data_IF_661447758684
#
_entry.id   IF_661447758684
#
_cell.length_a   1.000
_cell.length_b   1.000
_cell.length_c   1.000
_cell.angle_alpha   90.00
_cell.angle_beta   90.00
_cell.angle_gamma   90.00
#
_symmetry.space_group_name_H-M   'P 1'
#
loop_
_entity.id
_entity.type
_entity.pdbx_description
1 polymer ?
#
# COMPACT_ATOMS: atom_id res chain seq x y z
N UNK A 1 0.16 13.30 5.56
CA UNK A 1 -1.50 13.24 6.08
C UNK A 1 -1.58 12.63 7.12
N UNK A 2 -1.89 12.31 8.21
CA UNK A 2 -2.25 12.11 9.41
C UNK A 2 -3.84 11.06 9.01
N UNK A 3 -4.05 10.17 9.40
CA UNK A 3 -5.21 9.19 9.21
C UNK A 3 -6.41 9.37 10.90
N UNK A 4 -6.65 9.11 10.83
CA UNK A 4 -7.81 9.32 12.06
C UNK A 4 -7.68 7.81 12.84
N UNK A 5 -7.64 7.45 13.60
CA UNK A 5 -8.00 6.07 14.26
C UNK A 5 -9.21 4.92 13.58
N UNK A 6 -9.94 5.57 13.54
CA UNK A 6 -11.16 4.94 12.70
C UNK A 6 -10.65 4.63 11.01
N UNK A 7 -9.98 5.25 10.77
CA UNK A 7 -9.63 5.45 9.08
C UNK A 7 -8.50 4.06 9.20
N UNK A 8 -7.44 4.38 10.33
CA UNK A 8 -6.46 3.33 10.57
C UNK A 8 -7.38 2.00 10.29
N UNK A 9 -8.39 1.86 11.10
CA UNK A 9 -8.63 0.44 11.32
C UNK A 9 -9.29 0.12 9.99
N UNK A 10 -10.04 0.76 9.17
CA UNK A 10 -10.72 0.45 7.90
C UNK A 10 -9.64 0.21 6.93
N UNK A 11 -8.71 1.08 6.90
CA UNK A 11 -7.64 0.30 5.81
C UNK A 11 -7.35 -0.92 6.36
N UNK A 12 -6.69 -1.60 7.68
CA UNK A 12 -6.41 -2.69 7.99
C UNK A 12 -7.56 -3.26 7.53
N UNK A 13 -8.39 -3.09 8.20
CA UNK A 13 -9.74 -4.41 7.48
C UNK A 13 -9.71 -4.59 6.24
N UNK A 14 -9.55 -3.20 5.25
CA UNK A 14 -9.90 -3.51 3.85
C UNK A 14 -8.49 -4.14 3.03
N UNK A 15 -7.19 -3.90 4.04
CA UNK A 15 -6.32 -4.32 3.51
C UNK A 15 -5.33 -5.58 4.28
N UNK A 16 -6.03 -6.92 4.17
CA UNK A 16 -5.08 -7.86 5.55
C UNK A 16 -4.47 -8.44 4.76
N UNK A 17 -3.15 -8.82 5.69
CA UNK A 17 -2.20 -9.72 5.10
C UNK A 17 -2.60 -10.77 3.80
N UNK A 18 -1.91 -11.08 2.79
CA UNK A 18 -2.23 -11.59 1.82
C UNK A 18 -3.18 -10.75 0.79
N UNK A 19 -3.45 -9.51 1.00
CA UNK A 19 -4.33 -9.05 -0.26
C UNK A 19 -3.80 -8.79 -0.91
N UNK A 20 -3.86 -9.10 -2.44
CA UNK A 20 -3.46 -8.41 -3.60
C UNK A 20 -4.07 -7.36 -4.23
N UNK A 21 -2.70 -6.10 -4.63
CA UNK A 21 -2.56 -5.20 -4.99
C UNK A 21 -2.50 -5.23 -6.61
N UNK A 22 -2.66 -4.87 -7.38
CA UNK A 22 -2.04 -3.68 -8.83
C UNK A 22 -1.93 -2.52 -8.24
N UNK A 23 -0.57 -1.78 -8.39
CA UNK A 23 -0.51 -0.57 -8.70
C UNK A 23 -0.57 -0.33 -9.56
N UNK A 24 -1.56 0.63 -9.91
CA UNK A 24 -1.60 2.03 -11.18
C UNK A 24 -1.00 2.67 -11.17
N UNK A 25 -0.42 3.68 -10.24
CA UNK A 25 0.66 4.84 -10.10
C UNK A 25 1.14 5.53 -8.67
N UNK A 26 2.45 5.17 -8.95
CA UNK A 26 2.76 5.80 -7.27
C UNK A 26 2.87 7.50 -7.54
N UNK A 27 2.56 7.57 -6.66
CA UNK A 27 2.04 9.40 -6.39
C UNK A 27 3.79 10.18 -5.71
N UNK A 28 3.94 10.26 -4.83
CA UNK A 28 5.00 11.24 -4.61
C UNK A 28 6.07 9.97 -3.88
N UNK A 29 6.53 9.72 -5.02
CA UNK A 29 8.03 8.41 -5.36
C UNK A 29 8.97 8.84 -5.51
N UNK A 30 10.47 9.38 -4.74
CA UNK A 30 11.48 9.27 -5.26
C UNK A 30 12.08 8.11 -6.57
N UNK A 31 11.44 7.13 -6.52
CA UNK A 31 12.24 6.24 -7.22
C UNK A 31 11.17 5.49 -7.00
N UNK A 32 9.99 5.59 -7.98
CA UNK A 32 8.91 4.97 -7.97
C UNK A 32 8.93 2.93 -8.69
N UNK A 33 7.69 2.23 -8.04
CA UNK A 33 7.76 0.89 -8.71
C UNK A 33 6.85 1.39 -10.21
N UNK A 34 7.41 0.71 -11.01
CA UNK A 34 6.50 0.35 -12.20
C UNK A 34 5.05 0.44 -12.12
N UNK A 35 4.27 0.89 -13.30
CA UNK A 35 2.87 1.00 -13.29
C UNK A 35 2.92 -0.31 -13.76
N UNK A 36 1.41 -0.73 -13.31
CA UNK A 36 0.87 -1.99 -12.94
C UNK A 36 1.54 -3.52 -12.24
N UNK A 37 1.93 -3.02 -11.58
CA UNK A 37 3.04 -3.89 -10.90
C UNK A 37 2.09 -4.40 -9.86
N UNK A 38 2.19 -5.71 -9.61
CA UNK A 38 1.39 -6.10 -8.49
C UNK A 38 2.10 -7.28 -7.15
N UNK A 39 1.36 -6.57 -6.70
CA UNK A 39 2.11 -7.20 -5.12
C UNK A 39 0.97 -7.77 -3.95
N UNK A 40 1.31 -8.59 -2.72
CA UNK A 40 0.64 -8.51 -2.11
C UNK A 40 1.18 -8.20 -0.57
N UNK A 41 -0.30 -7.67 -0.10
CA UNK A 41 -0.03 -6.91 1.58
C UNK A 41 0.85 -8.10 2.53
N UNK A 42 1.57 -7.16 3.31
CA UNK A 42 2.10 -7.77 4.51
C UNK A 42 1.67 -7.39 5.60
N UNK A 43 1.11 -5.93 6.11
CA UNK A 43 0.84 -5.52 6.70
C UNK A 43 0.06 -3.92 6.30
N UNK A 44 -0.30 -3.62 7.10
CA UNK A 44 -1.07 -2.08 7.54
C UNK A 44 -0.35 -1.50 8.97
N UNK A 45 0.04 -0.35 8.30
CA UNK A 45 1.45 0.16 10.24
C UNK A 45 -0.06 1.01 10.54
N UNK A 46 0.27 1.48 11.96
CA UNK A 46 0.03 2.23 12.96
C UNK A 46 -0.20 3.91 12.10
N UNK A 47 0.57 4.30 11.15
CA UNK A 47 0.23 5.64 10.52
C UNK A 47 -0.84 5.11 9.28
N UNK A 48 -1.04 4.16 9.11
CA UNK A 48 -2.12 3.87 7.69
C UNK A 48 -1.27 3.85 6.16
N UNK A 49 -0.16 3.45 6.42
CA UNK A 49 0.28 2.73 5.27
C UNK A 49 0.27 1.37 5.09
N UNK A 50 0.23 1.23 3.77
CA UNK A 50 0.13 -0.50 3.55
C UNK A 50 1.37 -1.06 2.85
N UNK A 51 2.42 -1.88 4.07
CA UNK A 51 3.28 -1.88 3.83
C UNK A 51 3.26 -3.52 2.55
N UNK A 52 4.10 -3.47 1.49
CA UNK A 52 4.27 -4.82 0.69
C UNK A 52 5.23 -5.91 1.27
N UNK A 53 4.90 -6.95 0.65
CA UNK A 53 6.12 -7.90 0.67
C UNK A 53 7.00 -7.87 -0.09
N UNK A 54 7.78 -7.86 0.62
CA UNK A 54 9.40 -7.19 -0.97
C UNK A 54 9.67 -8.60 -1.74
N UNK A 55 9.61 -7.75 -2.62
CA UNK A 55 9.56 -8.45 -4.69
C UNK A 55 11.17 -7.70 -4.18
N UNK A 56 12.12 -8.30 -5.44
CA UNK A 56 12.96 -7.74 -6.39
C UNK A 56 14.08 -7.03 -5.08
N UNK A 57 13.88 -6.89 -3.73
CA UNK A 57 14.74 -6.86 -2.44
C UNK A 57 14.15 -5.50 -2.06
N UNK A 58 13.33 -5.03 -2.74
CA UNK A 58 12.42 -3.27 -2.42
C UNK A 58 11.76 -3.47 -1.08
N UNK A 59 11.56 -2.74 -0.53
CA UNK A 59 10.63 -2.81 0.32
C UNK A 59 9.46 -1.52 0.06
N UNK A 60 8.01 -1.36 -0.12
CA UNK A 60 7.78 -0.70 -0.55
C UNK A 60 6.41 -0.58 0.07
N UNK A 61 6.08 0.62 0.63
CA UNK A 61 4.74 1.00 1.97
C UNK A 61 3.73 2.20 0.74
N UNK A 62 2.82 1.90 0.51
CA UNK A 62 1.83 2.44 -0.46
C UNK A 62 1.00 3.49 0.63
N UNK A 63 0.43 4.31 0.14
CA UNK A 63 -0.21 5.35 0.98
C UNK A 63 -1.14 5.85 0.62
N UNK A 64 -2.56 5.38 1.05
CA UNK A 64 -3.88 5.57 -0.02
C UNK A 64 -4.29 6.79 0.22
N UNK A 65 -4.72 7.34 -0.99
CA UNK A 65 -5.42 9.05 -1.05
C UNK A 65 -4.34 9.33 -1.61
N UNK A 66 -2.74 8.89 -1.70
CA UNK A 66 -1.65 9.52 -2.48
C UNK A 66 -1.21 8.54 -3.67
N UNK A 67 -1.31 7.28 -3.29
CA UNK A 67 -0.76 6.70 -4.47
C UNK A 67 -2.17 5.50 -5.28
N UNK A 68 -1.92 5.55 -6.49
CA UNK A 68 -3.63 4.79 -7.02
C UNK A 68 -3.23 3.21 -7.25
N UNK A 69 -3.98 2.37 -6.51
CA UNK A 69 -3.46 0.95 -6.68
C UNK A 69 -5.01 0.89 -6.75
N UNK A 70 -5.19 -0.54 -6.41
CA UNK A 70 -6.65 -1.53 -6.53
C UNK A 70 -6.28 -3.00 -6.32
N UNK A 71 -7.23 -3.28 -5.30
CA UNK A 71 -7.21 -4.70 -4.94
C UNK A 71 -7.61 -6.05 -6.74
N UNK A 72 -6.96 -6.67 -6.59
CA UNK A 72 -6.78 -7.82 -7.33
C UNK A 72 -7.42 -9.40 -7.09
#
# INVERSE_FOLDING_TARGET
MAYSTAEIASIKTEYPAGTRIKLNHMGEEKFPVADGTTGEVAFVDDAGQIHMKRGNGRTLALIPGVDDFVKI
#
